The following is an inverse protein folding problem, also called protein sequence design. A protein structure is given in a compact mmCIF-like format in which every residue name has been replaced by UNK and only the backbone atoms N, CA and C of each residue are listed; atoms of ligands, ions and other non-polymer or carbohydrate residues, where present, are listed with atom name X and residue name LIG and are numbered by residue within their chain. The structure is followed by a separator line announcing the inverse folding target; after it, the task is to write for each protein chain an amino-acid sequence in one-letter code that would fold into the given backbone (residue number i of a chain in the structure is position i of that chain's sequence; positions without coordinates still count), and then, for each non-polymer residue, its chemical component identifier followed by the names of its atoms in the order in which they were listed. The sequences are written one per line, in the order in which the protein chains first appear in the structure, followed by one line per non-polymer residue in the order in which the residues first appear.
data_IF_898958181831
#
_entry.id   IF_898958181831
#
_cell.length_a   1.000
_cell.length_b   1.000
_cell.length_c   1.000
_cell.angle_alpha   90.00
_cell.angle_beta   90.00
_cell.angle_gamma   90.00
#
_symmetry.space_group_name_H-M   'P 1'
#
loop_
_entity.id
_entity.type
_entity.pdbx_description
1 polymer ?
#
# COMPACT_ATOMS: atom_id res chain seq x y z
N UNK A 1 -1.66 11.79 15.78
CA UNK A 1 -0.88 11.53 14.87
C UNK A 1 -0.17 10.02 15.00
N UNK A 2 -0.66 8.60 14.88
CA UNK A 2 0.14 7.41 15.33
C UNK A 2 1.01 7.49 14.29
N UNK A 3 2.28 6.66 14.83
CA UNK A 3 3.67 6.73 14.40
C UNK A 3 3.64 4.71 14.32
N UNK A 4 3.72 4.13 13.32
CA UNK A 4 4.33 2.82 13.79
C UNK A 4 4.91 2.63 12.72
N UNK A 5 6.30 2.13 12.96
CA UNK A 5 7.28 1.75 11.86
C UNK A 5 7.09 -0.29 11.73
N UNK A 6 7.50 -0.39 10.70
CA UNK A 6 7.18 -1.97 10.03
C UNK A 6 8.39 -2.07 9.49
N UNK A 7 9.46 -3.79 9.91
CA UNK A 7 10.08 -3.85 9.39
C UNK A 7 9.56 -5.46 8.68
N UNK A 8 10.21 -5.74 7.64
CA UNK A 8 10.57 -7.20 6.75
C UNK A 8 11.85 -7.93 7.44
N UNK A 9 11.33 -8.72 8.29
CA UNK A 9 12.77 -10.03 9.20
C UNK A 9 12.94 -10.80 7.84
N UNK A 10 12.85 -10.57 6.47
CA UNK A 10 12.57 -11.35 4.87
C UNK A 10 13.44 -10.47 4.48
N UNK A 11 14.44 -11.12 3.23
CA UNK A 11 14.98 -10.51 2.06
C UNK A 11 13.87 -10.18 1.35
N UNK A 12 13.45 -8.77 0.64
CA UNK A 12 12.68 -8.54 0.02
C UNK A 12 13.13 -7.32 -0.99
N UNK A 13 12.59 -6.82 -2.01
CA UNK A 13 13.30 -6.01 -3.00
C UNK A 13 12.57 -4.61 -2.84
N UNK A 14 12.80 -3.63 -2.69
CA UNK A 14 12.34 -2.01 -2.49
C UNK A 14 11.07 -2.43 -2.70
N UNK A 15 10.61 -2.61 -3.85
CA UNK A 15 8.78 -2.78 -4.22
C UNK A 15 8.06 -3.61 -3.72
N UNK A 16 8.73 -5.22 -3.12
CA UNK A 16 7.93 -5.63 -2.01
C UNK A 16 7.42 -5.10 -0.77
N UNK A 17 9.02 -4.40 -0.11
CA UNK A 17 8.94 -3.72 1.06
C UNK A 17 7.45 -2.37 1.40
N UNK A 18 7.61 -1.77 -0.29
CA UNK A 18 6.50 -1.32 -0.30
C UNK A 18 5.24 -1.34 -0.09
N UNK A 19 4.75 -2.32 -0.89
CA UNK A 19 3.33 -3.12 -0.83
C UNK A 19 3.21 -3.58 0.45
N UNK A 20 4.22 -4.56 0.97
CA UNK A 20 3.85 -4.56 2.66
C UNK A 20 3.61 -3.81 3.78
N UNK A 21 4.59 -2.76 3.24
CA UNK A 21 4.31 -1.37 3.91
C UNK A 21 2.94 -0.98 3.79
N UNK A 22 2.62 -1.05 2.29
CA UNK A 22 0.95 -0.72 2.10
C UNK A 22 0.00 -1.60 3.23
N UNK A 23 0.09 -2.47 2.69
CA UNK A 23 -0.66 -3.34 3.00
C UNK A 23 -1.21 -3.67 4.38
N UNK A 24 -0.13 -3.72 5.32
CA UNK A 24 0.11 -3.50 6.46
C UNK A 24 -0.44 -2.70 7.47
N UNK A 25 -0.36 -1.01 6.63
CA UNK A 25 -0.61 0.17 7.18
C UNK A 25 -2.48 0.22 7.25
N UNK A 26 -2.49 -0.53 6.04
CA UNK A 26 -3.97 -0.47 5.94
C UNK A 26 -4.87 -1.16 6.46
N UNK A 27 -4.29 -2.51 6.92
CA UNK A 27 -4.85 -3.35 7.66
C UNK A 27 -4.99 -2.84 9.12
N UNK A 28 -3.76 -2.21 9.82
CA UNK A 28 -3.74 -1.20 11.40
C UNK A 28 -4.95 -0.49 10.70
N UNK A 29 -4.65 -0.03 9.94
CA UNK A 29 -5.95 1.42 10.13
C UNK A 29 -7.69 1.12 10.06
N UNK A 30 -7.64 -0.47 9.60
CA UNK A 30 -8.41 -1.15 9.72
C UNK A 30 -9.32 -1.47 10.97
N UNK A 31 -8.18 -2.28 11.66
CA UNK A 31 -8.80 -2.56 13.54
C UNK A 31 -8.65 -1.52 14.02
N UNK A 32 -7.97 -0.42 13.74
CA UNK A 32 -8.09 1.17 14.56
C UNK A 32 -9.36 1.92 13.86
N UNK A 33 -10.21 0.89 13.46
CA UNK A 33 -11.44 1.24 13.22
C UNK A 33 -11.51 2.80 12.04
N UNK A 34 -10.84 2.63 11.54
CA UNK A 34 -10.98 3.64 10.44
C UNK A 34 -12.00 3.83 9.26
N UNK A 35 -12.76 4.38 9.11
CA UNK A 35 -13.33 4.41 8.33
C UNK A 35 -13.30 5.38 6.63
N UNK A 36 -12.58 5.91 7.22
CA UNK A 36 -11.37 6.90 5.67
C UNK A 36 -9.84 6.83 5.97
N UNK A 37 -9.74 6.44 4.74
CA UNK A 37 -7.93 6.50 4.57
C UNK A 37 -7.18 7.45 3.48
N UNK A 38 -6.54 8.26 3.56
CA UNK A 38 -5.77 8.52 2.92
C UNK A 38 -4.40 8.40 3.10
N UNK A 39 -3.66 7.32 1.82
CA UNK A 39 -2.36 6.95 1.97
C UNK A 39 -1.08 7.95 1.39
N UNK A 40 -0.36 8.46 1.77
CA UNK A 40 0.87 8.80 1.04
C UNK A 40 2.03 7.96 1.14
N UNK A 41 2.29 7.62 -0.05
CA UNK A 41 3.59 7.26 -0.31
C UNK A 41 4.41 7.44 -1.75
N UNK A 42 6.00 7.07 -1.28
CA UNK A 42 6.93 7.87 -1.95
C UNK A 42 7.52 6.59 -3.11
N UNK A 43 6.69 5.53 -3.21
CA UNK A 43 6.76 4.57 -4.45
C UNK A 43 5.83 4.70 -5.19
N UNK A 44 6.55 5.42 -6.36
CA UNK A 44 5.43 5.64 -7.53
C UNK A 44 5.11 4.65 -8.18
N UNK A 45 5.54 3.50 -8.37
CA UNK A 45 4.93 2.22 -8.83
C UNK A 45 3.70 1.68 -8.16
N UNK A 46 3.89 2.14 -6.78
CA UNK A 46 2.90 1.07 -6.35
C UNK A 46 1.93 2.41 -6.43
N UNK A 47 1.81 3.54 -6.32
CA UNK A 47 1.01 4.56 -6.20
C UNK A 47 0.01 4.45 -7.52
N UNK A 48 0.72 4.50 -8.56
CA UNK A 48 0.31 4.60 -10.05
C UNK A 48 -0.12 2.70 -10.18
N UNK A 49 0.23 1.94 -9.86
CA UNK A 49 -0.04 0.51 -9.93
C UNK A 49 -1.57 0.61 -9.37
N UNK A 50 -1.75 0.77 -8.22
CA UNK A 50 -3.27 1.28 -7.32
C UNK A 50 -3.67 2.27 -7.67
N UNK A 51 -3.81 3.05 -8.87
CA UNK A 51 -4.69 4.39 -9.04
C UNK A 51 -4.63 3.54 -10.78
N UNK A 52 -4.22 2.14 -11.28
CA UNK A 52 -4.22 1.71 -12.03
C UNK A 52 -3.78 2.24 -13.65
N UNK A 53 -3.19 3.66 -13.29
CA UNK A 53 -2.17 4.35 -14.32
C UNK A 53 -0.96 2.70 -15.01
N UNK A 54 -0.60 2.17 -14.09
CA UNK A 54 0.45 1.00 -14.66
C UNK A 54 -0.23 -0.22 -14.34
N UNK A 55 0.43 -1.20 -15.02
CA UNK A 55 -0.18 -2.74 -14.63
C UNK A 55 1.28 -3.45 -14.06
N UNK A 56 0.77 -4.26 -13.47
CA UNK A 56 1.88 -5.07 -12.67
C UNK A 56 2.26 -6.29 -13.52
N UNK A 57 3.44 -6.94 -13.44
CA UNK A 57 3.66 -7.45 -15.20
C UNK A 57 4.30 -8.70 -14.49
N UNK A 58 4.58 -8.71 -13.07
CA UNK A 58 5.34 -9.71 -12.70
C UNK A 58 4.10 -11.19 -11.29
N UNK A 59 4.34 -11.92 -11.79
CA UNK A 59 3.44 -13.15 -11.00
C UNK A 59 3.32 -12.70 -9.62
N UNK A 60 4.35 -12.48 -9.14
CA UNK A 60 3.96 -11.75 -7.61
C UNK A 60 3.90 -10.23 -7.53
N UNK A 61 4.46 -9.88 -7.79
CA UNK A 61 3.54 -8.40 -8.10
C UNK A 61 1.95 -8.40 -8.64
N UNK A 62 1.85 -8.91 -9.26
CA UNK A 62 0.19 -9.51 -9.50
C UNK A 62 -0.79 -9.41 -8.19
N UNK A 63 -0.52 -10.44 -7.32
CA UNK A 63 -0.28 -11.24 -6.20
C UNK A 63 -1.02 -10.18 -5.10
N UNK A 64 0.52 -9.52 -5.36
CA UNK A 64 0.46 -8.11 -4.65
C UNK A 64 -0.49 -7.23 -4.66
N UNK A 65 -0.54 -7.04 -6.33
CA UNK A 65 -1.75 -5.71 -6.40
C UNK A 65 -3.06 -6.12 -6.26
N UNK A 66 -3.45 -7.37 -6.17
CA UNK A 66 -4.37 -8.07 -5.90
C UNK A 66 -4.80 -7.70 -4.65
N UNK A 67 -4.09 -8.37 -3.91
CA UNK A 67 -4.43 -8.14 -2.31
C UNK A 67 -4.46 -6.71 -1.86
N UNK A 68 -3.12 -5.74 -2.27
CA UNK A 68 -4.07 -4.19 -2.02
C UNK A 68 -5.02 -3.67 -2.85
N UNK A 69 -5.54 -4.15 -3.98
CA UNK A 69 -6.58 -3.53 -4.39
C UNK A 69 -7.74 -4.07 -3.48
N UNK A 70 -7.52 -5.52 -2.75
CA UNK A 70 -8.86 -5.90 -1.97
C UNK A 70 -9.65 -5.17 -0.87
N UNK A 71 -7.91 -4.25 0.19
CA UNK A 71 -8.28 -3.63 1.17
C UNK A 71 -8.73 -2.30 0.83
N UNK A 72 -8.97 -1.35 0.17
CA UNK A 72 -9.35 -0.24 0.09
C UNK A 72 -10.94 -0.33 -0.05
N UNK A 73 -11.59 -1.57 -0.43
CA UNK A 73 -13.08 -1.80 -0.36
C UNK A 73 -13.75 -2.08 1.24
N UNK A 74 -13.07 -2.47 2.03
CA UNK A 74 -13.14 -2.45 3.77
C UNK A 74 -13.18 -0.14 4.08
N UNK A 75 -13.49 0.20 3.46
CA UNK A 75 -13.29 1.47 3.78
C UNK A 75 -14.55 2.69 2.93
N UNK A 76 -14.98 3.25 3.57
CA UNK A 76 -16.13 4.03 3.05
C UNK A 76 -15.18 5.29 2.11
N UNK A 77 -13.88 5.51 2.06
CA UNK A 77 -13.55 6.14 1.12
C UNK A 77 -11.94 6.07 1.00
N UNK A 78 -11.23 5.43 0.11
CA UNK A 78 -10.12 5.38 -0.20
C UNK A 78 -9.13 6.43 -1.12
N UNK A 79 -8.01 6.92 -0.76
CA UNK A 79 -7.30 7.11 -2.00
C UNK A 79 -6.03 7.26 -1.56
N UNK A 80 -5.02 6.92 -2.53
CA UNK A 80 -3.38 7.34 -2.34
C UNK A 80 -2.40 7.96 -3.49
N UNK A 81 -2.07 8.88 -2.85
CA UNK A 81 -1.35 9.79 -3.48
C UNK A 81 0.57 9.55 -3.72
N UNK A 82 0.84 9.90 -4.81
CA UNK A 82 2.45 9.81 -4.55
C UNK A 82 3.16 11.02 -4.24
N UNK A 83 4.21 11.19 -3.35
CA UNK A 83 5.13 12.20 -2.49
C UNK A 83 6.20 12.11 -3.42
N UNK A 84 6.94 13.16 -3.26
CA UNK A 84 8.12 13.11 -3.93
C UNK A 84 9.14 12.33 -2.21
N UNK A 85 9.94 11.84 -2.45
CA UNK A 85 11.19 11.38 -1.33
C UNK A 85 12.15 12.77 -1.31
N UNK A 86 12.08 12.84 0.02
CA UNK A 86 12.86 14.32 0.70
C UNK A 86 14.49 13.43 0.24
#
# INVERSE_FOLDING_TARGET
MMVQSICCEFKATNNEVEYEALIAGMNLAKDLGASRLQVFCDSFLVASQMNEELAAKDSKMILYLDLAKSLPTKFATFSIKQIPRA
#
